data_IF_435124238558
#
_entry.id   IF_435124238558
#
_cell.length_a   1.000
_cell.length_b   1.000
_cell.length_c   1.000
_cell.angle_alpha   90.00
_cell.angle_beta   90.00
_cell.angle_gamma   90.00
#
_symmetry.space_group_name_H-M   'P 1'
#
loop_
_entity.id
_entity.type
_entity.pdbx_description
1 polymer ?
#
# COMPACT_ATOMS: atom_id res chain seq x y z
N UNK A 1 -53.67 62.94 9.79
CA UNK A 1 -52.61 63.76 9.97
C UNK A 1 -51.70 63.28 10.87
N UNK A 2 -51.15 61.93 10.97
CA UNK A 2 -50.79 61.23 11.71
C UNK A 2 -48.95 61.42 11.46
N UNK A 3 -48.13 62.09 12.62
CA UNK A 3 -46.52 62.20 12.21
C UNK A 3 -46.34 60.90 12.29
N UNK A 4 -45.04 60.43 11.55
CA UNK A 4 -44.41 59.06 12.33
C UNK A 4 -42.92 59.61 12.64
N UNK A 5 -42.66 59.80 13.81
CA UNK A 5 -41.35 59.73 14.48
C UNK A 5 -40.87 59.01 14.57
N UNK A 6 -38.91 58.94 13.69
CA UNK A 6 -38.06 57.97 13.65
C UNK A 6 -37.36 57.85 14.74
N UNK A 7 -37.43 56.97 15.43
CA UNK A 7 -36.61 56.19 16.56
C UNK A 7 -35.40 55.76 16.33
N UNK A 8 -34.19 56.38 16.21
CA UNK A 8 -32.61 55.53 15.65
C UNK A 8 -32.09 55.03 17.47
N UNK A 9 -32.43 53.64 16.89
CA UNK A 9 -31.22 52.79 18.15
C UNK A 9 -30.41 52.25 17.45
N UNK A 10 -28.90 53.14 17.96
CA UNK A 10 -27.94 52.98 17.64
C UNK A 10 -27.33 51.38 18.33
N UNK A 11 -27.56 50.47 17.74
CA UNK A 11 -26.51 49.49 18.89
C UNK A 11 -25.21 49.59 18.29
N UNK A 12 -24.81 49.27 19.23
CA UNK A 12 -22.93 48.92 19.39
C UNK A 12 -22.13 47.78 18.91
N UNK A 13 -22.11 47.46 17.70
CA UNK A 13 -21.81 46.01 17.40
C UNK A 13 -20.02 46.03 18.45
N UNK A 14 -20.65 44.53 18.94
CA UNK A 14 -18.99 44.24 19.60
C UNK A 14 -18.51 43.32 18.41
N UNK A 15 -17.49 43.85 18.59
CA UNK A 15 -16.45 43.07 17.42
C UNK A 15 -16.01 41.92 18.28
N UNK A 16 -16.00 40.88 18.41
CA UNK A 16 -15.48 39.55 18.76
C UNK A 16 -14.55 38.75 17.54
N UNK A 17 -13.76 39.63 17.99
CA UNK A 17 -12.28 38.90 17.37
C UNK A 17 -12.37 37.09 17.32
N UNK A 18 -13.11 36.39 16.57
CA UNK A 18 -12.29 34.87 16.48
C UNK A 18 -11.31 34.91 15.47
N UNK A 19 -10.44 34.81 16.41
CA UNK A 19 -9.09 33.74 15.73
C UNK A 19 -9.71 32.74 15.61
N UNK A 20 -9.91 33.05 13.98
CA UNK A 20 -10.20 31.28 13.31
C UNK A 20 -9.14 30.79 13.20
N UNK A 21 -8.44 29.72 13.59
CA UNK A 21 -6.91 29.16 12.86
C UNK A 21 -7.24 28.42 11.53
N UNK A 22 -6.88 28.92 10.53
CA UNK A 22 -7.08 27.72 9.35
C UNK A 22 -6.46 27.01 9.56
N UNK A 23 -7.11 25.85 10.13
CA UNK A 23 -6.69 24.21 10.07
C UNK A 23 -5.57 24.30 8.25
N UNK A 24 -4.84 24.71 7.62
CA UNK A 24 -4.10 24.13 6.69
C UNK A 24 -4.37 22.94 6.39
N UNK A 25 -5.24 22.48 5.36
CA UNK A 25 -5.37 21.14 5.13
C UNK A 25 -4.24 21.29 3.93
N UNK A 26 -2.95 20.55 4.52
CA UNK A 26 -2.37 20.27 3.37
C UNK A 26 -2.58 19.07 3.07
N UNK A 27 -3.34 19.18 1.76
CA UNK A 27 -3.58 18.01 0.46
C UNK A 27 -2.22 17.44 0.42
N UNK A 28 -1.81 16.69 0.71
CA UNK A 28 -0.50 15.84 0.20
C UNK A 28 -1.17 15.64 -1.17
N UNK A 29 -0.73 16.28 -2.01
CA UNK A 29 -0.43 15.74 -3.57
C UNK A 29 -0.26 14.12 -4.08
N UNK A 30 -0.94 13.30 -3.83
CA UNK A 30 -0.05 11.84 -3.73
C UNK A 30 -0.15 11.88 -5.54
N UNK A 31 0.96 11.89 -5.88
CA UNK A 31 1.60 12.11 -7.27
C UNK A 31 1.11 10.76 -7.75
N UNK A 32 0.86 10.54 -8.68
CA UNK A 32 -0.08 9.81 -9.55
C UNK A 32 1.02 8.93 -9.51
N UNK A 33 1.08 7.25 -9.39
CA UNK A 33 2.47 6.56 -9.71
C UNK A 33 1.91 5.92 -11.11
N UNK A 34 2.18 6.67 -11.97
CA UNK A 34 2.53 6.62 -13.25
C UNK A 34 3.64 5.34 -14.16
N UNK A 35 4.35 4.84 -13.51
CA UNK A 35 5.61 4.36 -13.83
C UNK A 35 5.18 2.73 -13.31
N UNK A 36 4.37 2.40 -12.58
CA UNK A 36 3.97 1.00 -11.81
C UNK A 36 2.95 0.20 -13.12
N UNK A 37 3.71 -0.91 -13.59
CA UNK A 37 2.70 -1.90 -14.44
C UNK A 37 2.65 -3.50 -13.53
N UNK A 38 1.49 -3.27 -13.82
CA UNK A 38 0.69 -4.53 -13.79
C UNK A 38 -0.55 -4.61 -14.54
N UNK A 39 -0.67 -5.96 -14.67
CA UNK A 39 -2.21 -6.15 -15.64
C UNK A 39 -3.52 -5.74 -14.89
N UNK A 40 -4.31 -5.10 -15.68
CA UNK A 40 -5.24 -5.11 -15.56
C UNK A 40 -6.64 -6.08 -14.31
N UNK A 41 -7.13 -5.88 -13.56
CA UNK A 41 -7.87 -6.91 -12.43
C UNK A 41 -9.18 -8.17 -13.57
N UNK A 42 -9.28 -7.01 -14.75
CA UNK A 42 -10.42 -7.67 -16.03
C UNK A 42 -10.07 -9.19 -16.62
N UNK A 43 -8.17 -8.64 -16.51
CA UNK A 43 -7.43 -9.66 -17.07
C UNK A 43 -7.21 -11.00 -16.60
N UNK A 44 -7.35 -11.11 -15.23
CA UNK A 44 -6.84 -12.03 -14.47
C UNK A 44 -8.38 -13.26 -14.04
N UNK A 45 -8.96 -13.64 -14.73
CA UNK A 45 -10.20 -14.45 -15.09
C UNK A 45 -9.51 -15.62 -15.11
N UNK A 46 -8.96 -16.07 -15.24
CA UNK A 46 -8.47 -17.57 -14.97
C UNK A 46 -8.93 -18.24 -13.50
N UNK A 47 -9.18 -19.71 -13.33
CA UNK A 47 -9.46 -20.02 -11.89
C UNK A 47 -8.31 -20.80 -11.89
N UNK A 48 -7.00 -20.13 -10.72
CA UNK A 48 -5.86 -20.62 -10.20
C UNK A 48 -5.87 -20.78 -8.69
N UNK A 49 -5.19 -21.65 -8.36
CA UNK A 49 -4.84 -22.14 -7.25
C UNK A 49 -4.79 -20.46 -6.51
N UNK A 50 -3.73 -19.45 -6.82
CA UNK A 50 -3.41 -18.57 -6.03
C UNK A 50 -2.55 -17.19 -6.84
N UNK A 51 -2.25 -16.20 -6.41
CA UNK A 51 -0.81 -15.35 -7.37
C UNK A 51 -0.19 -14.95 -6.73
N UNK A 52 1.11 -15.07 -6.99
CA UNK A 52 2.27 -14.56 -6.79
C UNK A 52 2.38 -13.20 -7.16
N UNK A 53 2.66 -12.42 -5.96
CA UNK A 53 2.98 -10.71 -7.43
C UNK A 53 4.88 -11.20 -7.08
N UNK A 54 5.47 -10.57 -8.53
CA UNK A 54 6.72 -10.69 -8.44
C UNK A 54 7.18 -9.28 -8.33
N UNK A 55 7.61 -8.62 -7.50
CA UNK A 55 7.90 -6.96 -6.61
C UNK A 55 8.94 -6.44 -6.67
N UNK A 56 9.17 -5.35 -7.47
CA UNK A 56 10.01 -4.47 -7.37
C UNK A 56 10.25 -3.43 -7.69
N UNK A 57 9.96 -2.27 -6.61
CA UNK A 57 9.98 -0.66 -6.59
C UNK A 57 10.30 -0.25 -5.71
N UNK A 58 9.89 0.88 -5.58
CA UNK A 58 11.20 1.87 -4.94
C UNK A 58 10.77 2.98 -4.20
N UNK A 59 9.28 2.55 -3.95
CA UNK A 59 8.60 3.84 -3.66
C UNK A 59 6.95 3.19 -2.55
N UNK A 60 7.26 4.05 -1.32
CA UNK A 60 6.41 3.89 -0.13
C UNK A 60 4.74 3.34 -1.16
N UNK A 61 4.38 4.71 -2.31
CA UNK A 61 3.09 4.54 -3.17
C UNK A 61 2.96 3.46 -4.01
N UNK A 62 3.96 3.02 -4.60
CA UNK A 62 4.21 1.99 -5.53
C UNK A 62 3.65 0.85 -4.67
N UNK A 63 4.13 0.57 -3.82
CA UNK A 63 3.90 -1.24 -2.85
C UNK A 63 2.70 -0.66 -2.24
N UNK A 64 2.04 0.60 -2.20
CA UNK A 64 0.96 0.53 -1.81
C UNK A 64 -0.11 0.37 -2.92
N UNK A 65 -0.18 0.57 -3.98
CA UNK A 65 -0.82 0.51 -4.94
C UNK A 65 -0.92 -1.36 -5.12
N UNK A 66 -0.04 -1.75 -5.11
CA UNK A 66 0.89 -3.40 -5.59
C UNK A 66 -0.46 -4.54 -4.00
N UNK A 67 -0.52 -3.58 -2.67
CA UNK A 67 -1.32 -4.18 -1.73
C UNK A 67 -2.62 -3.67 -1.68
N UNK A 68 -3.13 -2.57 -2.47
CA UNK A 68 -4.27 -2.37 -2.29
C UNK A 68 -4.87 -3.72 -3.96
N UNK A 69 -4.47 -3.79 -4.81
CA UNK A 69 -4.36 -5.00 -5.84
C UNK A 69 -4.47 -5.83 -5.42
N UNK A 70 -4.00 -6.81 -3.97
CA UNK A 70 -3.84 -7.57 -3.77
C UNK A 70 -5.03 -8.19 -2.56
N UNK A 71 -5.31 -7.06 -2.28
CA UNK A 71 -6.76 -6.69 -1.49
C UNK A 71 -8.25 -6.91 -2.33
N UNK A 72 -8.27 -6.34 -3.51
CA UNK A 72 -8.89 -6.26 -5.11
C UNK A 72 -9.17 -7.50 -5.03
N UNK A 73 -8.16 -8.23 -5.70
CA UNK A 73 -8.20 -9.64 -6.03
C UNK A 73 -8.49 -10.61 -5.53
N UNK A 74 -8.39 -10.22 -3.28
CA UNK A 74 -8.86 -11.19 -2.54
C UNK A 74 -10.35 -11.03 -2.88
N UNK A 75 -10.72 -9.38 -3.09
CA UNK A 75 -12.09 -10.01 -3.26
C UNK A 75 -13.31 -10.28 -3.85
N UNK A 76 -12.42 -10.35 -5.37
CA UNK A 76 -12.84 -11.04 -6.62
C UNK A 76 -13.38 -12.51 -6.56
N UNK A 77 -12.11 -13.02 -5.77
CA UNK A 77 -12.37 -15.11 -5.60
C UNK A 77 -12.72 -14.82 -4.09
N UNK A 78 -13.80 -16.55 -4.27
CA UNK A 78 -14.09 -17.06 -3.00
C UNK A 78 -12.59 -17.75 -2.29
N UNK A 79 -12.55 -17.27 -1.13
CA UNK A 79 -11.00 -17.32 0.17
C UNK A 79 -11.09 -18.94 -0.11
N UNK A 80 -12.18 -19.69 -0.19
CA UNK A 80 -12.27 -21.12 -0.28
C UNK A 80 -11.84 -21.27 -1.34
N UNK A 81 -11.51 -20.94 -2.21
CA UNK A 81 -10.50 -21.53 -3.19
C UNK A 81 -9.34 -21.19 -3.72
N UNK A 82 -8.74 -20.00 -2.86
CA UNK A 82 -7.81 -19.55 -3.18
C UNK A 82 -6.89 -18.99 -2.20
N UNK A 83 -5.87 -19.72 -2.18
CA UNK A 83 -4.63 -19.63 -1.19
C UNK A 83 -4.89 -18.05 -0.49
N UNK A 84 -3.47 -17.45 0.05
CA UNK A 84 -2.69 -16.31 0.42
C UNK A 84 -2.76 -15.93 -1.01
N UNK A 85 -2.16 -14.73 -1.16
CA UNK A 85 -1.50 -14.08 -2.17
C UNK A 85 -0.40 -13.74 -1.77
N UNK A 86 0.63 -14.67 -2.71
CA UNK A 86 2.28 -14.10 -2.28
C UNK A 86 2.62 -12.97 -2.91
N UNK A 87 3.01 -12.32 -2.29
CA UNK A 87 3.88 -11.14 -2.34
C UNK A 87 5.31 -11.18 -2.53
N UNK A 88 6.63 -10.98 -3.17
CA UNK A 88 7.82 -11.63 -3.18
C UNK A 88 8.92 -10.48 -3.42
N UNK A 89 9.50 -9.78 -1.99
CA UNK A 89 9.64 -8.39 -2.32
C UNK A 89 11.29 -8.93 -2.64
N UNK A 90 11.83 -8.00 -3.93
CA UNK A 90 13.22 -8.48 -4.16
C UNK A 90 13.97 -7.74 -4.87
N UNK A 91 13.72 -5.89 -4.33
CA UNK A 91 14.32 -4.70 -4.68
C UNK A 91 14.31 -4.06 -3.77
N UNK A 92 14.56 -2.76 -3.76
CA UNK A 92 14.61 -2.02 -3.09
C UNK A 92 13.27 -1.66 -2.18
N UNK A 93 12.25 -1.78 -2.47
CA UNK A 93 11.16 -2.12 -1.77
C UNK A 93 11.40 -2.86 0.09
N UNK A 94 12.07 -3.55 -0.12
CA UNK A 94 12.60 -3.67 1.61
C UNK A 94 13.32 -3.20 2.53
N UNK A 95 13.46 -2.33 2.42
CA UNK A 95 13.74 -1.07 3.02
C UNK A 95 12.98 -0.28 3.81
N UNK A 96 11.79 -0.45 2.65
CA UNK A 96 10.75 0.26 3.27
C UNK A 96 9.61 -0.47 4.66
N UNK A 97 10.03 -1.83 4.84
CA UNK A 97 9.58 -1.99 5.73
C UNK A 97 10.95 -2.37 7.29
N UNK A 98 12.16 -2.04 7.01
CA UNK A 98 12.96 -2.03 7.72
C UNK A 98 12.57 -1.07 9.56
N UNK A 99 12.61 -1.58 10.31
CA UNK A 99 12.72 -1.14 11.36
C UNK A 99 13.13 0.12 11.89
N UNK A 100 13.99 0.65 11.52
CA UNK A 100 14.65 1.92 11.56
C UNK A 100 13.72 3.04 10.80
N UNK A 101 12.99 2.60 9.55
CA UNK A 101 11.66 3.19 8.72
C UNK A 101 10.61 3.15 9.26
N UNK A 102 9.95 2.65 9.95
CA UNK A 102 9.08 2.33 10.17
C UNK A 102 8.04 3.57 10.41
N UNK A 103 8.57 4.60 11.05
CA UNK A 103 7.73 6.03 11.22
C UNK A 103 7.62 6.56 10.29
N UNK A 104 8.42 6.18 9.14
CA UNK A 104 8.01 6.97 8.17
C UNK A 104 6.83 6.09 6.93
N UNK A 105 6.73 5.16 7.46
CA UNK A 105 6.40 4.34 6.33
C UNK A 105 5.37 3.31 7.68
N UNK A 106 4.74 4.01 8.01
CA UNK A 106 3.74 3.45 9.34
C UNK A 106 2.61 3.15 8.95
N UNK A 107 2.02 3.74 8.03
CA UNK A 107 0.64 3.72 7.23
C UNK A 107 0.79 2.14 6.38
N UNK A 108 2.26 2.14 5.83
CA UNK A 108 2.29 0.80 4.66
C UNK A 108 2.43 -0.28 5.46
N UNK A 109 3.26 -0.50 6.10
CA UNK A 109 3.82 -1.52 7.34
C UNK A 109 2.62 -2.12 7.44
N UNK A 110 1.47 -1.10 8.38
CA UNK A 110 0.68 -1.37 9.57
C UNK A 110 -0.73 -1.58 8.25
N UNK A 111 -0.91 -1.67 7.26
CA UNK A 111 -1.41 -2.03 6.14
C UNK A 111 -1.30 -3.55 5.89
N UNK A 112 0.31 -3.62 5.48
CA UNK A 112 0.57 -5.07 5.50
C UNK A 112 0.40 -6.05 6.31
N UNK A 113 0.63 -5.84 7.42
CA UNK A 113 -0.08 -6.06 8.84
C UNK A 113 -1.32 -6.70 8.44
N UNK A 114 -1.99 -5.82 8.94
CA UNK A 114 -3.42 -5.77 8.79
C UNK A 114 -3.48 -7.43 7.58
N UNK A 115 -3.50 -7.40 6.61
CA UNK A 115 -3.47 -7.75 5.23
C UNK A 115 -2.97 -9.43 5.37
N UNK A 116 -1.82 -9.52 6.32
CA UNK A 116 -1.11 -10.51 6.65
C UNK A 116 -1.95 -10.90 7.42
N UNK A 117 -2.36 -10.98 8.71
CA UNK A 117 -3.25 -11.46 9.86
C UNK A 117 -4.55 -11.35 9.60
N UNK A 118 -5.05 -11.39 8.35
CA UNK A 118 -6.73 -11.32 8.21
C UNK A 118 -6.26 -12.41 6.80
N UNK A 119 -5.49 -13.08 6.63
CA UNK A 119 -4.52 -14.16 5.67
C UNK A 119 -5.27 -13.60 3.95
N UNK A 120 -4.88 -12.60 4.00
CA UNK A 120 -4.85 -12.33 2.65
C UNK A 120 -3.98 -12.13 1.33
N UNK A 121 -2.83 -11.75 2.51
CA UNK A 121 -1.21 -11.61 1.69
C UNK A 121 -0.39 -12.43 2.27
N UNK A 122 0.64 -13.17 1.93
CA UNK A 122 1.86 -13.65 2.47
C UNK A 122 3.07 -13.20 2.08
N UNK A 123 3.90 -12.26 2.89
CA UNK A 123 4.98 -11.82 2.59
C UNK A 123 6.16 -12.11 2.50
N UNK A 124 7.11 -12.50 1.39
CA UNK A 124 8.09 -13.20 1.33
C UNK A 124 9.49 -12.15 0.58
N UNK A 125 10.65 -12.01 1.65
CA UNK A 125 11.61 -10.91 1.65
C UNK A 125 12.92 -12.42 0.97
N UNK A 126 13.32 -11.77 -0.49
CA UNK A 126 14.69 -12.41 -1.21
C UNK A 126 16.04 -12.62 0.12
N UNK A 127 16.60 -13.53 0.50
CA UNK A 127 17.71 -13.32 0.93
C UNK A 127 18.65 -12.94 0.30
N UNK A 128 18.70 -12.72 -0.78
CA UNK A 128 20.18 -12.85 -2.17
C UNK A 128 19.90 -10.73 -2.05
N UNK A 129 18.59 -10.56 -1.95
CA UNK A 129 18.57 -8.50 -1.70
C UNK A 129 19.15 -8.07 -0.66
N UNK A 130 18.63 -8.89 0.72
CA UNK A 130 18.25 -8.45 2.06
C UNK A 130 19.80 -8.51 1.80
N UNK A 131 20.70 -9.22 1.61
CA UNK A 131 22.41 -9.46 1.44
C UNK A 131 22.83 -7.94 0.74
N UNK A 132 22.33 -7.71 -0.24
CA UNK A 132 23.04 -6.68 -1.31
C UNK A 132 22.64 -5.70 -0.41
N UNK A 133 21.61 -5.82 0.12
CA UNK A 133 20.77 -4.33 0.60
C UNK A 133 21.65 -4.12 2.25
N UNK A 134 22.52 -4.84 2.89
CA UNK A 134 22.52 -5.70 4.41
C UNK A 134 21.65 -5.11 4.87
N UNK A 135 20.55 -6.09 4.89
CA UNK A 135 19.80 -6.38 5.54
C UNK A 135 19.35 -7.47 6.22
N UNK A 136 18.95 -7.58 7.93
CA UNK A 136 19.04 -8.54 8.37
C UNK A 136 17.70 -8.92 8.69
N UNK A 137 17.53 -10.05 8.58
CA UNK A 137 16.00 -10.59 9.08
C UNK A 137 15.46 -10.01 10.11
N UNK A 138 16.05 -9.96 11.41
CA UNK A 138 16.03 -9.06 12.66
C UNK A 138 15.21 -7.69 12.50
N UNK A 139 15.59 -7.33 10.99
CA UNK A 139 15.46 -5.66 10.97
C UNK A 139 14.02 -5.71 10.33
N UNK A 140 13.50 -6.63 9.51
CA UNK A 140 11.87 -6.69 9.00
C UNK A 140 10.76 -6.92 10.24
N UNK A 141 9.92 -6.45 9.72
CA UNK A 141 8.53 -7.28 10.66
C UNK A 141 8.59 -8.54 10.67
N UNK A 142 7.90 -9.12 11.85
CA UNK A 142 8.02 -10.84 12.23
C UNK A 142 7.03 -11.62 11.15
N UNK A 143 5.74 -10.96 10.56
CA UNK A 143 5.23 -11.04 9.61
C UNK A 143 5.66 -11.24 8.01
N UNK A 144 6.91 -10.96 7.79
CA UNK A 144 7.71 -11.30 6.35
C UNK A 144 8.36 -12.31 6.68
N UNK A 145 8.22 -13.40 5.78
CA UNK A 145 9.06 -14.76 5.72
C UNK A 145 10.25 -14.35 5.23
N UNK A 146 11.64 -15.21 5.22
CA UNK A 146 12.41 -14.90 4.12
C UNK A 146 12.33 -16.44 2.96
N UNK A 147 12.87 -16.02 1.85
CA UNK A 147 13.21 -16.82 0.64
C UNK A 147 14.21 -16.97 0.35
N UNK A 148 15.27 -17.94 0.13
CA UNK A 148 16.71 -17.83 -0.32
C UNK A 148 16.78 -16.64 -1.54
N UNK A 149 16.08 -17.15 -3.04
CA UNK A 149 16.03 -16.93 -3.74
C UNK A 149 14.87 -16.58 -4.38
N UNK A 150 14.36 -15.26 -4.84
CA UNK A 150 12.96 -15.12 -5.20
C UNK A 150 12.46 -15.46 -6.68
N UNK A 151 13.17 -15.29 -7.96
CA UNK A 151 13.03 -16.47 -8.78
C UNK A 151 12.70 -18.00 -9.43
N UNK A 152 13.67 -18.31 -8.07
CA UNK A 152 13.32 -19.80 -7.77
C UNK A 152 11.52 -20.17 -6.95
N UNK A 153 11.82 -18.99 -6.12
CA UNK A 153 10.28 -19.48 -5.14
C UNK A 153 9.24 -18.94 -6.31
N UNK A 154 9.39 -17.92 -6.99
CA UNK A 154 7.89 -17.55 -8.29
C UNK A 154 8.28 -19.00 -9.20
N UNK A 155 8.99 -19.56 -9.75
CA UNK A 155 8.78 -20.63 -10.42
C UNK A 155 8.56 -21.43 -9.76
N UNK A 156 8.46 -21.88 -8.54
CA UNK A 156 8.35 -22.80 -7.65
C UNK A 156 6.58 -22.77 -7.68
N UNK A 157 6.10 -21.69 -7.19
CA UNK A 157 4.51 -21.39 -6.72
C UNK A 157 3.77 -21.45 -8.00
N UNK A 158 4.75 -21.28 -9.57
CA UNK A 158 3.98 -21.00 -10.69
C UNK A 158 3.95 -22.67 -11.25
N UNK A 159 4.57 -23.79 -11.06
CA UNK A 159 4.89 -25.26 -11.81
C UNK A 159 4.61 -26.15 -10.69
N UNK A 160 4.62 -25.70 -9.46
CA UNK A 160 4.00 -26.66 -8.77
C UNK A 160 2.69 -26.66 -7.86
N UNK A 161 2.68 -25.38 -7.78
CA UNK A 161 1.67 -24.94 -7.13
C UNK A 161 0.52 -24.62 -7.87
N UNK A 162 0.68 -23.95 -8.83
CA UNK A 162 -0.47 -23.38 -10.05
C UNK A 162 -0.46 -22.39 -9.64
N UNK A 163 0.07 -20.86 -9.72
CA UNK A 163 -0.19 -19.66 -9.18
C UNK A 163 0.00 -18.96 -10.40
N UNK A 164 -0.31 -18.51 -10.80
CA UNK A 164 -0.19 -16.94 -11.52
C UNK A 164 0.55 -16.09 -10.88
N UNK A 165 1.66 -15.47 -11.98
CA UNK A 165 2.68 -14.49 -11.54
C UNK A 165 2.12 -13.69 -12.51
N UNK A 166 2.14 -12.15 -11.23
CA UNK A 166 1.77 -10.63 -11.60
C UNK A 166 2.97 -9.93 -11.25
N UNK A 167 3.44 -9.22 -12.48
CA UNK A 167 5.13 -8.43 -12.48
C UNK A 167 4.14 -7.07 -11.94
N UNK A 168 5.14 -6.61 -11.06
CA UNK A 168 4.97 -5.53 -10.16
C UNK A 168 6.13 -4.72 -10.08
N UNK A 169 6.46 -4.02 -11.50
CA UNK A 169 7.70 -3.54 -11.72
C UNK A 169 7.82 -1.76 -12.07
N UNK A 170 8.68 -1.45 -11.69
CA UNK A 170 8.89 0.18 -12.42
C UNK A 170 9.41 0.02 -13.52
N UNK A 171 8.13 0.98 -15.08
CA UNK A 171 8.55 0.55 -16.02
C UNK A 171 9.69 1.89 -16.64
N UNK A 172 11.00 1.45 -16.85
CA UNK A 172 12.37 2.05 -17.14
C UNK A 172 11.85 2.54 -18.68
N UNK A 173 11.72 3.90 -18.73
CA UNK A 173 11.68 4.48 -20.02
C UNK A 173 12.63 5.23 -20.30
#
# INVERSE_FOLDING_TARGET
MVRLDLVFILLAGFWLSGVGSEEKVVSVLVEPVENLTMPELTELKKVVAGYVFDVTVSTAQELDVVLNRADSLRQLFDPQQHGRIAIILHGNELQLFQKDNYSVNQSLVDKARLLDRDNIIDIKACQSMMRTLNIELSELPSFIEQVTYAPVEIFRMKNDHNFTEIKADITQF
#
